data_IF_386698917328
#
_entry.id   IF_386698917328
#
_cell.length_a   1.000
_cell.length_b   1.000
_cell.length_c   1.000
_cell.angle_alpha   90.00
_cell.angle_beta   90.00
_cell.angle_gamma   90.00
#
_symmetry.space_group_name_H-M   'P 1'
#
loop_
_entity.id
_entity.type
_entity.pdbx_description
1 polymer ?
#
# COMPACT_ATOMS: atom_id res chain seq x y z
N UNK A 1 4.71 -34.41 38.48
CA UNK A 1 3.96 -32.97 38.36
C UNK A 1 4.20 -32.78 36.86
N UNK A 2 3.44 -32.40 36.09
CA UNK A 2 3.89 -31.75 34.95
C UNK A 2 4.76 -30.71 34.91
N UNK A 3 5.93 -30.39 34.67
CA UNK A 3 6.55 -28.92 34.71
C UNK A 3 5.85 -27.77 33.74
N UNK A 4 5.07 -26.81 33.94
CA UNK A 4 4.32 -25.78 33.59
C UNK A 4 5.15 -25.54 31.96
N UNK A 5 4.71 -25.12 31.21
CA UNK A 5 5.43 -24.63 29.63
C UNK A 5 5.92 -23.44 30.01
N UNK A 6 7.29 -23.12 29.51
CA UNK A 6 8.10 -22.13 29.83
C UNK A 6 7.53 -21.09 28.92
N UNK A 7 7.57 -19.75 29.92
CA UNK A 7 6.86 -18.95 29.20
C UNK A 7 7.64 -17.48 28.68
N UNK A 8 7.64 -17.11 27.47
CA UNK A 8 8.32 -15.99 26.86
C UNK A 8 7.81 -14.87 26.40
N UNK A 9 8.73 -13.28 27.09
CA UNK A 9 7.59 -12.46 26.21
C UNK A 9 8.49 -11.43 25.02
N UNK A 10 8.12 -10.61 24.74
CA UNK A 10 8.19 -9.88 23.39
C UNK A 10 8.42 -8.62 23.04
N UNK A 11 8.91 -7.70 23.21
CA UNK A 11 8.73 -6.19 23.20
C UNK A 11 8.85 -6.11 21.69
N UNK A 12 8.03 -4.96 21.02
CA UNK A 12 7.79 -4.70 19.96
C UNK A 12 8.24 -2.88 20.11
N UNK A 13 9.38 -3.08 18.86
CA UNK A 13 9.82 -1.46 19.12
C UNK A 13 10.07 -1.33 17.53
N UNK A 14 9.16 0.20 17.53
CA UNK A 14 9.52 0.71 15.89
C UNK A 14 11.03 0.22 15.88
N UNK A 15 11.04 0.44 14.42
CA UNK A 15 11.98 0.26 13.79
C UNK A 15 12.33 2.06 13.71
N UNK A 16 13.45 2.80 13.38
CA UNK A 16 13.83 4.00 12.59
C UNK A 16 12.93 4.18 11.14
N UNK A 17 12.12 3.28 10.27
CA UNK A 17 11.97 3.07 9.07
C UNK A 17 10.09 3.00 9.14
N UNK A 18 9.80 2.53 10.45
CA UNK A 18 8.67 1.69 10.26
C UNK A 18 7.73 3.24 10.03
N UNK A 19 6.67 2.58 9.18
CA UNK A 19 5.89 3.52 8.75
C UNK A 19 4.51 2.43 8.37
N UNK A 20 3.04 3.16 8.47
CA UNK A 20 2.36 2.72 8.12
C UNK A 20 2.00 3.48 6.89
N UNK A 21 1.57 2.49 5.21
CA UNK A 21 1.28 3.03 4.06
C UNK A 21 0.45 2.36 2.86
N UNK A 22 -0.44 3.22 2.71
CA UNK A 22 -1.68 2.71 1.63
C UNK A 22 -1.03 2.18 0.94
N UNK A 23 -1.37 0.69 0.88
CA UNK A 23 -1.32 -0.11 -0.13
C UNK A 23 -2.53 -0.88 -1.21
N UNK A 24 -2.68 -0.42 -2.33
CA UNK A 24 -3.65 -0.57 -3.27
C UNK A 24 -3.46 -1.31 -4.30
N UNK A 25 -2.19 -1.63 -4.39
CA UNK A 25 -1.50 -3.13 -4.97
C UNK A 25 0.03 -3.52 -4.60
N UNK A 26 0.50 -4.56 -4.88
CA UNK A 26 1.85 -5.11 -5.15
C UNK A 26 2.44 -6.00 -6.55
N UNK A 27 3.75 -5.42 -6.31
CA UNK A 27 4.28 -5.92 -7.41
C UNK A 27 5.67 -6.76 -6.79
N UNK A 28 5.77 -8.08 -7.62
CA UNK A 28 6.88 -9.02 -7.35
C UNK A 28 6.79 -10.27 -7.49
N UNK A 29 7.38 -11.28 -7.10
CA UNK A 29 7.54 -12.43 -7.63
C UNK A 29 9.18 -13.60 -7.00
N UNK A 30 8.77 -14.46 -7.10
CA UNK A 30 10.25 -15.39 -6.33
C UNK A 30 11.71 -14.61 -6.99
N UNK A 31 12.43 -14.48 -6.41
CA UNK A 31 13.81 -14.15 -6.29
C UNK A 31 14.63 -15.07 -7.05
N UNK A 32 16.08 -14.73 -7.72
CA UNK A 32 17.02 -15.78 -8.15
C UNK A 32 17.59 -16.64 -7.00
N UNK A 33 17.28 -16.30 -5.67
CA UNK A 33 17.81 -17.22 -4.34
C UNK A 33 16.88 -18.02 -3.80
N UNK A 34 15.19 -18.18 -4.34
CA UNK A 34 14.15 -18.60 -3.88
C UNK A 34 13.49 -18.21 -2.35
N UNK A 35 13.49 -16.36 -2.66
CA UNK A 35 12.61 -16.25 -1.77
C UNK A 35 11.45 -15.41 -2.60
N UNK A 36 10.51 -14.75 -1.87
CA UNK A 36 9.66 -13.89 -2.26
C UNK A 36 9.95 -13.05 -2.16
N UNK A 37 9.85 -11.55 -2.82
CA UNK A 37 9.93 -10.37 -2.78
C UNK A 37 8.66 -9.83 -3.41
N UNK A 38 7.95 -8.68 -2.39
CA UNK A 38 6.13 -8.35 -2.84
C UNK A 38 7.15 -6.63 -2.28
N UNK A 39 6.58 -5.33 -3.01
CA UNK A 39 6.59 -4.46 -3.32
C UNK A 39 5.10 -3.58 -3.09
N UNK A 40 5.06 -3.28 -2.47
CA UNK A 40 3.17 -2.45 -2.64
C UNK A 40 3.75 -0.95 -2.22
N UNK A 41 2.51 -0.86 -2.84
CA UNK A 41 2.39 0.62 -3.71
C UNK A 41 1.05 1.16 -3.50
N UNK A 42 1.02 2.24 -3.71
CA UNK A 42 -0.30 3.66 -4.17
C UNK A 42 -0.14 3.65 -5.29
N UNK A 43 -2.01 3.95 -6.27
CA UNK A 43 -1.62 4.11 -7.22
C UNK A 43 -2.61 5.60 -7.71
N UNK A 44 -2.09 6.16 -8.54
CA UNK A 44 -2.66 7.86 -8.91
C UNK A 44 -2.46 8.21 -10.20
N UNK A 45 -3.48 8.66 -10.71
CA UNK A 45 -3.35 9.91 -12.02
C UNK A 45 -1.76 10.90 -11.87
N UNK A 46 -1.27 11.34 -12.86
CA UNK A 46 -0.23 12.56 -12.59
C UNK A 46 -0.49 13.33 -12.19
N UNK A 47 -0.24 14.10 -11.46
CA UNK A 47 -0.08 15.56 -11.05
C UNK A 47 0.77 16.33 -12.35
N UNK A 48 -0.67 17.32 -13.15
CA UNK A 48 -0.20 18.27 -13.96
C UNK A 48 1.09 18.92 -13.37
N UNK A 49 2.10 19.16 -14.63
CA UNK A 49 3.37 20.14 -14.35
C UNK A 49 3.18 21.41 -13.93
N UNK A 50 1.99 21.59 -15.35
CA UNK A 50 1.96 22.93 -15.42
C UNK A 50 0.59 23.14 -15.84
N UNK A 51 -0.39 23.78 -14.98
CA UNK A 51 -1.86 24.46 -15.71
C UNK A 51 -1.75 25.66 -15.72
N UNK A 52 -2.70 26.04 -16.70
CA UNK A 52 -2.69 27.41 -17.22
C UNK A 52 -4.21 27.93 -17.04
N UNK A 53 -4.34 28.94 -16.31
CA UNK A 53 -5.71 29.74 -15.83
C UNK A 53 -5.92 30.81 -16.40
N UNK A 54 -7.17 31.24 -17.16
CA UNK A 54 -7.11 32.72 -17.46
C UNK A 54 -7.49 33.63 -16.16
N UNK A 55 -6.82 34.95 -16.60
CA UNK A 55 -7.06 36.20 -15.37
C UNK A 55 -8.00 37.47 -16.07
N UNK A 56 -8.95 37.31 -15.10
CA UNK A 56 -10.41 37.97 -15.17
C UNK A 56 -10.26 39.51 -15.20
N UNK A 57 -10.64 40.34 -15.73
CA UNK A 57 -10.08 41.62 -16.05
C UNK A 57 -10.16 42.69 -14.71
N UNK A 58 -10.61 41.80 -13.71
CA UNK A 58 -10.97 42.16 -12.48
C UNK A 58 -9.31 42.23 -11.42
N UNK A 59 -8.74 41.04 -12.16
CA UNK A 59 -7.97 40.65 -11.46
C UNK A 59 -7.84 38.97 -11.10
N UNK A 60 -8.97 38.55 -10.77
CA UNK A 60 -8.84 37.20 -10.51
C UNK A 60 -8.24 36.35 -11.05
N UNK A 61 -8.64 34.68 -10.20
CA UNK A 61 -8.10 34.09 -10.97
C UNK A 61 -9.51 33.35 -11.62
N UNK A 62 -9.37 33.02 -13.38
CA UNK A 62 -10.56 32.67 -13.74
C UNK A 62 -10.49 30.98 -14.43
N UNK A 63 -10.63 30.52 -15.28
CA UNK A 63 -10.96 28.83 -15.46
C UNK A 63 -9.68 28.29 -15.56
N UNK A 64 -9.52 27.12 -15.44
CA UNK A 64 -8.48 26.65 -16.08
C UNK A 64 -8.32 26.45 -17.89
N UNK A 65 -7.42 26.47 -18.75
CA UNK A 65 -7.24 26.55 -19.88
C UNK A 65 -6.68 24.92 -19.84
N UNK A 66 -8.12 24.27 -20.35
CA UNK A 66 -7.32 22.71 -20.58
C UNK A 66 -6.30 22.23 -21.28
N UNK A 67 -6.35 22.70 -22.69
CA UNK A 67 -5.50 22.24 -23.85
C UNK A 67 -4.03 22.86 -23.44
N UNK A 68 -3.67 24.14 -22.50
CA UNK A 68 -2.57 24.09 -22.16
C UNK A 68 -2.22 23.48 -20.95
N UNK A 69 -2.47 22.37 -20.67
CA UNK A 69 -2.23 22.02 -19.56
C UNK A 69 -0.89 20.97 -20.18
N UNK A 70 -0.06 20.80 -19.52
CA UNK A 70 1.02 19.93 -19.69
C UNK A 70 1.42 18.87 -18.46
N UNK A 71 1.38 17.75 -18.56
CA UNK A 71 1.61 16.69 -18.02
C UNK A 71 2.40 15.53 -18.08
N UNK A 72 2.54 14.29 -17.32
CA UNK A 72 2.76 13.22 -17.84
C UNK A 72 1.46 12.33 -18.62
N UNK A 73 1.83 11.49 -19.21
CA UNK A 73 0.75 10.49 -19.22
C UNK A 73 0.54 9.08 -18.68
N UNK A 74 -0.49 8.77 -18.40
CA UNK A 74 -0.12 7.11 -17.45
C UNK A 74 -0.68 7.20 -16.59
N UNK A 75 -0.53 5.48 -15.47
CA UNK A 75 -0.50 5.82 -13.98
C UNK A 75 0.51 5.80 -13.61
N UNK A 76 0.39 6.38 -12.39
CA UNK A 76 1.76 6.59 -11.29
C UNK A 76 1.53 5.48 -10.16
N UNK A 77 2.34 4.28 -10.43
CA UNK A 77 2.84 3.88 -9.20
C UNK A 77 3.91 4.00 -7.96
N UNK A 78 3.29 4.79 -6.77
CA UNK A 78 4.48 5.30 -6.41
C UNK A 78 5.21 4.18 -4.76
N UNK A 79 6.19 3.16 -5.60
CA UNK A 79 6.33 2.15 -4.59
C UNK A 79 6.85 2.32 -3.30
N UNK A 80 6.12 1.98 -2.16
CA UNK A 80 6.60 2.50 -0.95
C UNK A 80 7.10 1.43 -0.32
N UNK A 81 6.66 0.15 -0.02
CA UNK A 81 7.78 -0.61 1.06
C UNK A 81 7.47 -2.03 0.15
N UNK A 82 9.07 -2.65 0.47
CA UNK A 82 9.60 -3.53 -0.12
C UNK A 82 9.78 -4.68 0.86
N UNK A 83 9.42 -5.93 0.50
CA UNK A 83 9.60 -7.20 2.04
C UNK A 83 10.06 -7.83 0.68
N UNK A 84 11.36 -8.71 1.77
CA UNK A 84 11.67 -9.72 1.09
C UNK A 84 11.31 -11.63 1.91
N UNK A 85 10.91 -12.20 1.92
CA UNK A 85 10.24 -13.33 2.56
C UNK A 85 10.84 -14.77 2.10
N UNK A 86 11.46 -15.47 3.49
CA UNK A 86 11.64 -16.74 2.82
C UNK A 86 10.46 -17.48 2.40
N UNK A 87 10.24 -18.56 2.40
CA UNK A 87 9.04 -19.91 1.84
C UNK A 87 8.35 -19.88 3.08
N UNK A 88 8.71 -20.23 4.48
CA UNK A 88 8.44 -20.20 5.44
C UNK A 88 7.40 -18.86 6.48
N UNK A 89 8.10 -18.14 6.33
CA UNK A 89 7.42 -16.56 6.58
C UNK A 89 6.62 -16.19 5.47
N UNK A 90 6.96 -16.88 3.97
CA UNK A 90 5.64 -16.16 3.23
C UNK A 90 4.28 -16.89 3.49
N UNK A 91 4.49 -18.27 3.76
CA UNK A 91 3.67 -19.28 4.29
C UNK A 91 2.45 -18.75 5.27
N UNK A 92 3.33 -18.69 6.52
CA UNK A 92 2.69 -18.15 7.24
C UNK A 92 1.88 -16.56 7.59
N UNK A 93 2.30 -15.90 6.59
CA UNK A 93 2.18 -14.40 6.23
C UNK A 93 0.61 -15.15 5.43
N UNK A 94 0.67 -15.82 4.43
CA UNK A 94 -0.40 -15.98 3.29
C UNK A 94 -1.70 -16.26 4.56
N UNK A 95 -1.40 -17.49 5.46
CA UNK A 95 -2.13 -18.47 6.41
C UNK A 95 -2.86 -17.14 6.98
N UNK A 96 -1.83 -16.21 7.99
CA UNK A 96 -2.61 -15.06 8.74
C UNK A 96 -3.55 -13.71 7.80
N UNK A 97 -3.27 -13.80 6.90
CA UNK A 97 -3.63 -12.78 5.88
C UNK A 97 -5.06 -13.03 5.45
N UNK A 98 -4.96 -14.92 4.94
CA UNK A 98 -6.55 -15.46 4.34
C UNK A 98 -7.34 -15.43 5.90
N UNK A 99 -7.02 -15.44 7.18
CA UNK A 99 -7.75 -15.75 8.05
C UNK A 99 -8.12 -14.40 7.93
N UNK A 100 -7.37 -13.48 8.11
CA UNK A 100 -7.99 -11.97 8.15
C UNK A 100 -9.12 -11.46 7.15
N UNK A 101 -9.09 -11.99 6.01
CA UNK A 101 -9.77 -11.90 4.97
C UNK A 101 -11.23 -12.05 5.29
N UNK A 102 -11.27 -13.68 5.53
CA UNK A 102 -12.29 -14.75 5.42
C UNK A 102 -13.57 -13.41 7.38
N UNK A 103 -12.77 -13.18 8.08
CA UNK A 103 -12.98 -12.61 9.14
C UNK A 103 -13.60 -11.22 8.65
N UNK A 104 -13.26 -10.40 7.65
CA UNK A 104 -14.02 -9.17 7.01
C UNK A 104 -15.02 -9.61 6.42
N UNK A 105 -14.99 -10.66 5.25
CA UNK A 105 -16.17 -11.16 4.71
C UNK A 105 -17.29 -11.72 5.57
N UNK A 106 -16.86 -11.87 6.79
CA UNK A 106 -18.31 -12.72 7.49
C UNK A 106 -19.30 -11.17 8.03
N UNK A 107 -18.37 -10.34 8.76
CA UNK A 107 -18.71 -8.73 8.77
C UNK A 107 -19.19 -7.95 8.20
N UNK A 108 -18.85 -8.36 6.70
CA UNK A 108 -19.61 -7.56 5.74
C UNK A 108 -20.95 -8.33 5.32
N UNK A 109 -21.57 -9.94 5.58
CA UNK A 109 -22.28 -10.22 5.44
C UNK A 109 -23.09 -9.94 6.28
N UNK A 110 -22.81 -10.02 7.79
CA UNK A 110 -23.86 -9.81 8.31
C UNK A 110 -24.80 -8.44 8.57
N UNK A 111 -23.70 -7.54 7.97
CA UNK A 111 -24.41 -5.84 8.07
C UNK A 111 -25.02 -5.97 6.69
N UNK A 112 -25.76 -6.60 5.76
CA UNK A 112 -26.37 -7.20 5.06
C UNK A 112 -27.76 -7.64 5.15
N UNK A 113 -28.13 -8.47 6.03
CA UNK A 113 -29.28 -9.14 6.57
C UNK A 113 -29.39 -8.07 7.98
#
# INVERSE_FOLDING_TARGET
>A
MAKEPSKARFYYIKSNHFRVVCAEGAHGGITPHGSIFAAFYNQRGPIPQITTHQINADGTLGDEIRDARVGKEGVIREVEVGVIMDLQTAERFYQWLGEKINLLREISTEKKG
#
